data_IF_899295346422
#
_entry.id   IF_899295346422
#
_cell.length_a   1.000
_cell.length_b   1.000
_cell.length_c   1.000
_cell.angle_alpha   90.00
_cell.angle_beta   90.00
_cell.angle_gamma   90.00
#
_symmetry.space_group_name_H-M   'P 1'
#
loop_
_entity.id
_entity.type
_entity.pdbx_description
1 polymer ?
#
# COMPACT_ATOMS: atom_id res chain seq x y z
N UNK A 1 5.32 -28.79 19.46
CA UNK A 1 3.84 -29.04 18.55
C UNK A 1 4.23 -27.93 17.58
N UNK A 2 5.02 -27.81 16.21
CA UNK A 2 4.98 -26.95 15.64
C UNK A 2 3.10 -26.82 14.66
N UNK A 3 2.86 -26.09 15.35
CA UNK A 3 1.43 -25.54 14.50
C UNK A 3 1.85 -25.24 13.27
N UNK A 4 1.87 -26.06 12.35
CA UNK A 4 2.12 -25.80 10.60
C UNK A 4 0.57 -25.23 10.90
N UNK A 5 -0.10 -24.06 9.75
CA UNK A 5 -1.54 -24.07 9.73
C UNK A 5 -1.66 -24.45 7.71
N UNK A 6 -2.20 -25.32 7.67
CA UNK A 6 -2.95 -25.95 6.56
C UNK A 6 -2.88 -24.43 5.90
N UNK A 7 -2.05 -24.20 4.47
CA UNK A 7 -2.01 -22.88 3.59
C UNK A 7 -3.82 -23.12 3.12
N UNK A 8 -4.47 -22.44 3.86
CA UNK A 8 -6.10 -22.19 2.99
C UNK A 8 -5.53 -22.02 1.58
N UNK A 9 -6.05 -23.13 0.80
CA UNK A 9 -6.09 -21.94 -0.60
C UNK A 9 -6.92 -21.36 -1.07
N UNK A 10 -6.22 -20.38 -1.67
CA UNK A 10 -7.24 -18.98 -2.34
C UNK A 10 -7.77 -18.92 -3.12
N UNK A 11 -7.82 -20.29 -4.02
CA UNK A 11 -8.63 -20.18 -5.35
C UNK A 11 -9.93 -20.54 -4.74
N UNK A 12 -10.60 -21.12 -3.86
CA UNK A 12 -12.19 -21.34 -2.91
C UNK A 12 -12.63 -20.07 -3.15
N UNK A 13 -11.67 -18.84 -3.21
CA UNK A 13 -12.27 -17.48 -2.58
C UNK A 13 -11.85 -16.73 -3.77
N UNK A 14 -11.14 -17.12 -4.67
CA UNK A 14 -11.56 -16.50 -5.69
C UNK A 14 -12.35 -17.33 -7.15
N UNK A 15 -12.67 -17.99 -6.87
CA UNK A 15 -14.02 -18.80 -7.48
C UNK A 15 -14.83 -18.04 -7.62
N UNK A 16 -15.44 -17.19 -6.50
CA UNK A 16 -16.81 -16.57 -5.95
C UNK A 16 -16.57 -15.26 -6.34
N UNK A 17 -15.12 -14.81 -7.36
CA UNK A 17 -15.28 -13.77 -7.13
C UNK A 17 -16.55 -13.22 -8.61
N UNK A 18 -16.96 -12.11 -8.48
CA UNK A 18 -17.69 -11.67 -9.65
C UNK A 18 -16.67 -10.46 -10.15
N UNK A 19 -16.79 -10.39 -11.50
CA UNK A 19 -16.06 -8.89 -12.55
C UNK A 19 -16.99 -8.02 -12.49
N UNK A 20 -17.06 -6.48 -11.91
CA UNK A 20 -18.01 -5.60 -12.39
C UNK A 20 -17.86 -4.64 -13.05
N UNK A 21 -18.42 -4.29 -13.84
CA UNK A 21 -18.17 -2.86 -14.84
C UNK A 21 -17.13 -2.23 -14.52
N UNK A 22 -16.59 -1.99 -15.57
CA UNK A 22 -15.08 -0.80 -15.61
C UNK A 22 -15.83 0.05 -15.65
N UNK A 23 -14.81 1.41 -14.74
CA UNK A 23 -15.15 2.37 -14.36
C UNK A 23 -13.81 3.01 -14.80
N UNK A 24 -13.71 4.03 -15.62
CA UNK A 24 -12.29 4.68 -15.75
C UNK A 24 -12.58 6.87 -15.91
N UNK A 25 -11.13 7.08 -16.07
CA UNK A 25 -11.12 8.63 -15.90
C UNK A 25 -9.24 8.45 -16.64
N UNK A 26 -8.92 9.29 -17.17
CA UNK A 26 -7.91 9.57 -18.09
C UNK A 26 -7.39 8.03 -18.60
N UNK A 27 -6.08 7.98 -18.27
CA UNK A 27 -5.33 6.45 -18.39
C UNK A 27 -5.38 5.54 -17.31
N UNK A 28 -6.64 5.92 -16.25
CA UNK A 28 -6.67 4.75 -15.45
C UNK A 28 -7.84 3.99 -15.22
N UNK A 29 -8.27 3.09 -15.14
CA UNK A 29 -9.24 1.93 -15.69
C UNK A 29 -9.38 1.06 -14.48
N UNK A 30 -10.25 0.80 -13.58
CA UNK A 30 -10.28 0.11 -12.33
C UNK A 30 -11.32 -0.79 -12.50
N UNK A 31 -11.41 -2.12 -12.02
CA UNK A 31 -12.72 -3.22 -12.66
C UNK A 31 -12.94 -3.44 -11.24
N UNK A 32 -14.21 -3.32 -11.03
CA UNK A 32 -14.63 -4.02 -9.44
C UNK A 32 -14.33 -5.51 -8.77
N UNK A 33 -13.99 -6.08 -8.18
CA UNK A 33 -14.15 -7.36 -7.71
C UNK A 33 -15.06 -7.55 -6.35
N UNK A 34 -16.19 -8.55 -6.60
CA UNK A 34 -17.09 -8.42 -5.86
C UNK A 34 -17.14 -10.11 -5.48
N UNK A 35 -17.36 -10.15 -4.19
CA UNK A 35 -17.93 -12.27 -4.19
C UNK A 35 -17.98 -12.27 -2.62
N UNK A 36 -17.87 -13.78 -2.25
CA UNK A 36 -18.66 -13.79 -0.70
C UNK A 36 -17.14 -14.15 0.07
N UNK A 37 -16.76 -13.48 1.05
CA UNK A 37 -15.60 -14.07 1.33
C UNK A 37 -16.13 -14.80 3.11
N UNK A 38 -16.17 -15.12 3.41
CA UNK A 38 -16.27 -16.00 4.75
C UNK A 38 -14.98 -14.97 5.81
N UNK A 39 -15.13 -13.57 6.12
CA UNK A 39 -14.18 -12.94 6.57
C UNK A 39 -15.09 -13.00 8.08
N UNK A 40 -13.92 -13.76 9.08
CA UNK A 40 -14.61 -14.25 10.40
C UNK A 40 -13.49 -13.40 11.50
N UNK A 41 -12.63 -12.15 10.91
CA UNK A 41 -11.34 -11.74 11.77
C UNK A 41 -12.17 -10.44 11.86
N UNK A 42 -12.01 -10.40 13.57
CA UNK A 42 -12.42 -8.96 14.09
C UNK A 42 -11.10 -7.92 14.33
N UNK A 43 -11.52 -7.06 13.38
CA UNK A 43 -9.87 -6.20 12.98
C UNK A 43 -9.99 -4.95 12.70
N UNK A 44 -9.46 -3.65 13.20
CA UNK A 44 -9.27 -2.87 12.84
C UNK A 44 -8.31 -2.45 12.04
N UNK A 45 -8.12 -1.24 11.23
CA UNK A 45 -7.01 -0.59 10.45
C UNK A 45 -6.28 -0.38 11.00
N UNK A 46 -4.84 -0.25 10.93
CA UNK A 46 -4.02 0.93 11.64
C UNK A 46 -4.15 2.35 11.88
N UNK A 47 -4.68 3.07 10.41
CA UNK A 47 -5.07 4.19 10.69
C UNK A 47 -5.70 4.89 11.62
N UNK A 48 -7.21 3.71 11.63
CA UNK A 48 -8.01 4.06 12.65
C UNK A 48 -7.54 3.93 14.19
N UNK A 49 -6.71 2.87 14.63
CA UNK A 49 -6.85 2.71 15.67
C UNK A 49 -5.57 3.27 15.92
N UNK A 50 -4.88 3.94 14.89
CA UNK A 50 -3.79 5.47 15.39
C UNK A 50 -4.50 6.36 15.49
N UNK A 51 -5.08 7.15 14.72
CA UNK A 51 -6.35 8.17 15.47
C UNK A 51 -7.52 8.16 16.55
N UNK A 52 -7.76 6.53 16.43
CA UNK A 52 -8.05 6.77 18.24
C UNK A 52 -7.25 6.93 19.31
N UNK A 53 -6.14 7.02 19.48
CA UNK A 53 -4.74 6.72 20.27
C UNK A 53 -4.67 5.31 20.95
N UNK A 54 -5.31 4.42 20.64
CA UNK A 54 -5.14 3.06 20.70
C UNK A 54 -3.93 2.10 20.25
N UNK A 55 -3.39 2.63 18.64
CA UNK A 55 -2.11 2.09 18.66
C UNK A 55 -1.33 2.96 18.62
N UNK A 56 0.42 2.43 19.07
CA UNK A 56 1.47 3.76 19.05
C UNK A 56 2.35 3.04 18.17
N UNK A 57 2.98 3.95 17.01
CA UNK A 57 4.08 2.98 16.39
C UNK A 57 5.75 4.01 16.31
N UNK A 58 6.58 3.14 17.10
CA UNK A 58 7.63 4.14 16.93
C UNK A 58 9.20 3.67 16.24
N UNK A 59 10.40 4.34 16.55
CA UNK A 59 11.33 3.42 16.24
C UNK A 59 11.75 2.77 17.62
N UNK A 60 12.25 1.52 16.77
CA UNK A 60 12.66 0.33 17.86
C UNK A 60 13.82 0.66 18.90
N UNK A 61 14.30 1.30 18.70
CA UNK A 61 15.01 2.56 19.44
C UNK A 61 15.81 4.07 19.52
N UNK A 62 16.59 4.57 20.37
CA UNK A 62 16.81 6.29 19.77
C UNK A 62 17.53 6.19 18.65
N UNK A 63 18.44 5.20 18.48
CA UNK A 63 19.36 4.71 17.43
C UNK A 63 18.56 4.87 15.45
N UNK A 64 17.30 4.11 16.13
CA UNK A 64 16.34 3.67 14.72
C UNK A 64 16.93 2.60 14.56
N UNK A 65 16.07 2.29 13.52
CA UNK A 65 16.28 0.56 13.04
C UNK A 65 15.72 0.96 11.07
N UNK A 66 16.39 0.63 10.04
CA UNK A 66 15.92 0.79 8.83
C UNK A 66 14.55 -0.06 9.01
N UNK A 67 15.18 -1.35 8.99
CA UNK A 67 14.35 -2.57 8.67
C UNK A 67 12.93 -2.88 9.55
N UNK A 68 13.17 -1.93 10.28
CA UNK A 68 11.57 -2.41 11.03
C UNK A 68 11.50 -0.88 12.14
N UNK A 69 10.05 -1.27 12.58
CA UNK A 69 9.30 -0.30 13.80
C UNK A 69 8.68 -0.70 14.77
N UNK A 70 8.41 -0.46 15.82
CA UNK A 70 7.99 -0.91 16.78
C UNK A 70 6.69 -0.56 17.27
N UNK A 71 5.64 -1.48 17.57
CA UNK A 71 4.22 -1.24 17.79
C UNK A 71 3.86 -1.84 19.06
N UNK A 72 3.00 -0.86 19.32
CA UNK A 72 2.52 -0.89 20.63
C UNK A 72 0.59 -1.13 20.35
N UNK A 73 0.22 -1.87 20.46
CA UNK A 73 -1.66 -2.29 20.45
C UNK A 73 -2.28 -2.44 21.90
N UNK A 74 -2.44 -1.28 22.29
CA UNK A 74 -3.47 -1.10 23.15
C UNK A 74 -5.04 -1.32 23.22
N UNK A 75 -5.15 -1.60 21.42
CA UNK A 75 -6.53 -1.97 21.19
C UNK A 75 -7.64 -3.84 22.01
N UNK A 76 -8.56 -3.43 22.04
CA UNK A 76 -9.26 -5.13 22.33
C UNK A 76 -9.14 -6.16 21.04
N UNK A 77 -9.26 -5.26 19.95
CA UNK A 77 -8.93 -5.85 18.50
C UNK A 77 -7.54 -6.15 17.97
N UNK A 78 -7.88 -7.18 17.59
CA UNK A 78 -6.41 -7.30 16.27
C UNK A 78 -6.31 -5.53 15.46
N UNK A 79 -5.39 -5.31 15.27
CA UNK A 79 -4.69 -4.47 13.99
C UNK A 79 -4.51 -4.76 12.63
N UNK A 80 -5.11 -4.03 11.70
CA UNK A 80 -4.11 -4.58 10.37
C UNK A 80 -3.75 -3.42 9.91
N UNK A 81 -2.29 -3.76 9.71
CA UNK A 81 -1.24 -2.97 8.76
C UNK A 81 -1.80 -3.58 6.83
N UNK A 82 -1.74 -2.77 6.37
CA UNK A 82 -1.58 -3.10 4.79
C UNK A 82 -0.16 -2.91 4.23
N UNK A 83 0.14 -4.19 3.18
CA UNK A 83 1.36 -3.30 2.60
C UNK A 83 1.00 -2.17 1.74
N UNK A 84 2.48 -1.87 1.67
CA UNK A 84 2.70 -0.52 0.80
C UNK A 84 2.00 0.27 1.85
N UNK A 85 0.94 0.35 3.31
CA UNK A 85 0.96 1.69 3.95
C UNK A 85 2.41 2.43 4.59
N UNK A 86 2.08 3.75 4.47
CA UNK A 86 2.80 4.70 4.40
C UNK A 86 2.59 5.08 5.91
N UNK A 87 3.81 5.20 7.18
CA UNK A 87 3.84 5.80 8.34
C UNK A 87 4.24 6.98 8.01
N UNK A 88 4.23 8.14 8.37
CA UNK A 88 5.13 9.75 8.16
C UNK A 88 5.14 10.15 10.18
N UNK A 89 6.47 10.89 10.03
CA UNK A 89 6.71 11.00 11.22
C UNK A 89 8.14 10.17 11.60
N UNK A 90 8.50 10.57 13.05
CA UNK A 90 9.51 10.08 13.59
C UNK A 90 10.85 10.33 12.74
N UNK A 91 11.93 9.51 12.89
CA UNK A 91 13.03 10.11 11.79
C UNK A 91 13.30 10.03 10.29
N UNK A 92 12.04 9.06 9.68
CA UNK A 92 11.98 9.00 8.02
C UNK A 92 10.17 8.94 7.85
N UNK A 93 9.63 9.02 6.96
CA UNK A 93 8.84 8.32 6.68
C UNK A 93 9.12 6.85 5.59
N UNK A 94 8.43 6.12 6.79
CA UNK A 94 8.02 4.23 6.09
C UNK A 94 7.03 4.19 5.62
N UNK A 95 6.85 2.80 4.94
CA UNK A 95 5.97 1.98 4.38
C UNK A 95 6.24 0.48 4.67
N UNK A 96 5.22 -0.27 5.14
CA UNK A 96 4.98 -1.81 4.59
C UNK A 96 5.50 -2.37 4.03
N UNK A 97 6.41 -3.75 4.23
CA UNK A 97 7.11 -4.21 3.42
C UNK A 97 5.66 -5.63 3.32
N UNK A 98 4.90 -5.76 4.01
CA UNK A 98 3.97 -6.78 3.97
C UNK A 98 2.95 -6.29 4.56
N UNK A 99 1.73 -7.28 4.30
CA UNK A 99 0.56 -6.96 5.63
C UNK A 99 1.03 -7.54 6.99
N UNK A 100 0.56 -6.73 8.25
CA UNK A 100 0.86 -7.19 9.42
C UNK A 100 -0.67 -7.46 10.45
N UNK A 101 -1.02 -8.48 10.83
CA UNK A 101 -1.91 -8.32 11.50
C UNK A 101 -1.37 -8.45 12.89
N UNK A 102 -1.40 -7.69 14.11
CA UNK A 102 -1.27 -7.54 15.33
C UNK A 102 -2.44 -7.52 16.20
N UNK A 103 -2.13 -8.43 17.06
CA UNK A 103 -2.41 -9.05 18.23
C UNK A 103 -2.99 -8.15 19.70
N UNK A 104 -3.86 -8.13 20.10
CA UNK A 104 -4.63 -6.93 20.91
C UNK A 104 -3.56 -7.06 22.05
N UNK A 105 -3.53 -6.25 22.63
CA UNK A 105 -2.93 -5.88 24.08
C UNK A 105 -1.30 -6.75 23.93
N UNK A 106 -0.67 -6.34 22.53
CA UNK A 106 0.52 -6.79 22.29
C UNK A 106 1.48 -5.78 21.72
N UNK A 107 2.78 -6.10 22.07
CA UNK A 107 3.97 -5.40 21.52
C UNK A 107 5.30 -6.51 20.48
N UNK A 108 5.09 -5.39 19.32
CA UNK A 108 5.26 -6.51 18.03
C UNK A 108 6.67 -5.52 17.46
N UNK A 109 7.42 -5.88 16.65
CA UNK A 109 7.68 -5.39 15.22
C UNK A 109 7.36 -5.59 13.95
N UNK A 110 7.15 -4.42 13.31
CA UNK A 110 6.53 -4.87 12.41
C UNK A 110 7.68 -4.41 10.95
N UNK A 111 8.25 -4.93 9.56
CA UNK A 111 8.56 -4.77 8.71
C UNK A 111 8.14 -3.93 7.84
N UNK A 112 9.57 -2.63 7.81
CA UNK A 112 9.25 -1.43 6.76
C UNK A 112 10.33 -1.25 5.66
N UNK A 113 10.29 -0.21 4.99
CA UNK A 113 11.29 0.35 4.33
C UNK A 113 10.79 2.07 3.99
N UNK A 114 12.12 2.60 4.17
CA UNK A 114 12.69 4.25 3.74
C UNK A 114 11.93 4.87 2.60
N UNK A 115 10.54 5.85 2.68
CA UNK A 115 10.37 6.38 1.71
C UNK A 115 11.00 7.85 1.53
N UNK A 116 12.03 8.56 2.36
CA UNK A 116 12.35 9.21 2.45
C UNK A 116 13.90 9.37 2.49
N UNK A 117 14.86 9.49 1.79
CA UNK A 117 16.54 9.50 1.64
C UNK A 117 17.05 10.01 2.65
N UNK A 118 16.84 11.38 2.74
CA UNK A 118 17.53 12.28 2.92
C UNK A 118 17.13 13.06 4.37
N UNK A 119 16.02 12.30 5.37
CA UNK A 119 16.47 13.31 6.82
C UNK A 119 16.54 11.47 7.86
N UNK A 120 17.30 12.12 7.98
CA UNK A 120 17.63 10.97 9.52
C UNK A 120 17.28 11.55 11.05
N UNK A 121 16.58 12.14 11.26
CA UNK A 121 16.48 13.47 12.52
C UNK A 121 14.71 13.02 12.79
N UNK A 122 14.50 12.87 14.41
CA UNK A 122 12.65 13.36 14.48
C UNK A 122 11.81 14.20 14.03
N UNK A 123 10.96 14.21 13.51
CA UNK A 123 10.06 15.11 13.07
C UNK A 123 8.84 15.05 14.29
N UNK A 124 8.65 14.08 14.51
CA UNK A 124 7.74 13.78 16.15
C UNK A 124 8.37 12.70 16.74
N UNK A 125 7.76 11.93 17.59
CA UNK A 125 7.90 11.04 18.66
C UNK A 125 7.63 9.99 18.03
N UNK A 126 6.37 10.10 17.40
CA UNK A 126 5.73 8.57 16.71
C UNK A 126 5.15 8.88 15.55
N UNK A 127 4.97 8.09 14.67
CA UNK A 127 4.60 7.69 13.43
C UNK A 127 2.76 7.86 13.32
N UNK A 128 2.21 8.59 12.44
CA UNK A 128 0.89 9.25 12.43
C UNK A 128 0.74 8.05 10.74
N UNK A 129 -0.35 7.80 10.35
CA UNK A 129 -0.83 7.11 9.11
C UNK A 129 -0.67 8.19 8.09
N UNK A 130 0.06 7.41 7.00
CA UNK A 130 -0.01 8.66 5.75
C UNK A 130 -1.10 8.05 4.89
N UNK A 131 -0.50 8.27 3.64
CA UNK A 131 -0.95 7.94 2.41
C UNK A 131 -0.66 6.06 2.09
N UNK A 132 -0.70 5.38 1.09
CA UNK A 132 -0.38 4.27 0.34
C UNK A 132 0.70 4.52 -0.72
N UNK A 133 1.39 3.17 -0.67
CA UNK A 133 2.43 3.96 -2.11
C UNK A 133 1.58 3.10 -3.07
N UNK A 134 2.26 3.98 -4.33
CA UNK A 134 2.09 3.62 -5.55
C UNK A 134 2.32 2.05 -6.11
N UNK A 135 1.62 1.44 -6.91
CA UNK A 135 1.15 0.27 -7.10
C UNK A 135 2.94 -0.29 -7.74
N UNK A 136 3.25 0.53 -8.17
CA UNK A 136 4.54 -0.20 -9.26
C UNK A 136 5.80 0.03 -8.09
N UNK A 137 5.55 0.55 -6.95
CA UNK A 137 6.53 0.66 -6.16
C UNK A 137 5.82 -0.71 -5.54
N UNK A 138 4.72 -0.70 -5.02
CA UNK A 138 4.27 -1.87 -4.01
C UNK A 138 4.72 -3.40 -4.98
N UNK A 139 4.77 -3.30 -5.83
CA UNK A 139 5.28 -4.63 -6.79
C UNK A 139 6.57 -4.53 -6.58
N UNK A 140 7.24 -3.63 -7.17
CA UNK A 140 8.89 -3.91 -7.15
C UNK A 140 9.10 -4.23 -5.89
N UNK A 141 8.96 -3.69 -4.89
CA UNK A 141 9.20 -4.01 -3.06
C UNK A 141 8.49 -5.31 -2.56
N UNK A 142 7.40 -6.05 -3.11
CA UNK A 142 7.02 -7.20 -2.73
C UNK A 142 7.49 -8.22 -3.74
N UNK A 143 8.56 -8.23 -4.50
CA UNK A 143 8.93 -9.52 -5.20
C UNK A 143 10.71 -9.29 -4.60
N UNK A 144 10.64 -7.93 -3.89
CA UNK A 144 11.96 -8.36 -3.52
C UNK A 144 11.73 -8.54 -1.92
N UNK A 145 10.99 -8.33 -1.07
CA UNK A 145 10.41 -8.91 0.15
C UNK A 145 10.35 -10.57 -0.02
N UNK A 146 9.49 -11.01 -0.99
CA UNK A 146 8.85 -12.32 -1.64
C UNK A 146 10.44 -13.49 -1.88
N UNK A 147 11.33 -12.82 -2.09
CA UNK A 147 12.56 -13.40 -2.27
C UNK A 147 13.38 -13.77 -0.95
N UNK A 148 13.61 -12.18 -0.61
CA UNK A 148 14.03 -12.51 0.98
C UNK A 148 13.66 -13.42 2.03
N UNK A 149 12.21 -13.03 1.96
CA UNK A 149 11.09 -13.85 3.14
C UNK A 149 11.74 -16.02 2.81
N UNK A 150 11.53 -15.85 1.50
CA UNK A 150 11.72 -17.77 1.45
C UNK A 150 12.91 -17.82 1.29
N UNK A 151 14.26 -16.73 1.56
CA UNK A 151 15.59 -16.98 1.61
C UNK A 151 16.23 -17.37 3.02
N UNK A 152 15.44 -16.15 3.71
CA UNK A 152 16.28 -15.86 5.17
C UNK A 152 15.46 -15.88 6.07
N UNK A 153 13.48 -15.91 5.87
CA UNK A 153 12.62 -16.07 6.88
C UNK A 153 12.64 -14.69 6.62
N UNK A 154 12.72 -13.86 6.28
CA UNK A 154 12.94 -12.21 6.79
C UNK A 154 11.86 -11.30 5.78
N UNK A 155 11.26 -10.61 5.79
CA UNK A 155 10.49 -9.90 5.25
C UNK A 155 10.90 -8.34 4.97
N UNK A 156 12.31 -8.56 4.09
CA UNK A 156 13.12 -7.22 3.98
C UNK A 156 13.16 -7.14 2.27
N UNK A 157 12.85 -5.44 1.84
CA UNK A 157 12.99 -5.27 0.64
C UNK A 157 14.80 -4.58 -0.09
N UNK A 158 14.50 -4.53 -1.50
CA UNK A 158 15.94 -3.58 -1.63
C UNK A 158 15.92 -2.17 -1.40
N UNK A 159 16.38 -1.74 0.24
CA UNK A 159 16.14 -0.26 0.31
C UNK A 159 16.90 0.45 -1.28
N UNK A 160 17.92 0.66 -1.41
CA UNK A 160 18.26 1.39 -2.81
C UNK A 160 17.42 1.13 -3.72
N UNK A 161 16.41 0.46 -4.18
CA UNK A 161 15.59 -0.40 -5.54
C UNK A 161 14.36 0.47 -4.74
N UNK A 162 13.57 0.61 -3.47
CA UNK A 162 13.11 2.13 -2.94
C UNK A 162 13.13 3.42 -3.37
N UNK A 163 14.63 3.85 -2.92
CA UNK A 163 14.67 5.14 -3.35
C UNK A 163 15.10 5.54 -4.66
N UNK A 164 15.81 4.17 -5.38
CA UNK A 164 16.07 5.10 -7.04
C UNK A 164 14.14 4.85 -7.48
N UNK A 165 13.04 4.42 -7.28
CA UNK A 165 11.77 4.41 -7.17
C UNK A 165 11.17 5.86 -6.96
N UNK A 166 11.60 5.86 -5.76
CA UNK A 166 11.35 7.35 -5.16
C UNK A 166 11.70 8.49 -5.98
N UNK A 167 13.06 8.21 -6.51
CA UNK A 167 13.57 9.58 -7.07
C UNK A 167 13.05 9.50 -8.43
N UNK A 168 12.78 8.28 -9.07
CA UNK A 168 11.90 8.17 -10.77
C UNK A 168 10.29 9.14 -10.54
N UNK A 169 9.95 9.01 -9.61
CA UNK A 169 8.32 9.77 -9.14
C UNK A 169 8.86 11.27 -9.13
N UNK A 170 9.52 11.19 -8.48
CA UNK A 170 9.91 12.88 -8.50
C UNK A 170 10.15 13.49 -9.62
N UNK A 171 11.42 13.27 -10.25
CA UNK A 171 11.81 13.08 -11.79
C UNK A 171 10.87 13.07 -12.95
N UNK A 172 9.68 12.13 -12.68
CA UNK A 172 8.80 12.08 -13.80
C UNK A 172 7.65 13.05 -13.66
N UNK A 173 7.17 13.64 -12.43
CA UNK A 173 6.16 14.47 -12.01
C UNK A 173 7.08 15.88 -12.00
N UNK A 174 8.54 16.22 -11.86
CA UNK A 174 8.99 17.23 -12.20
C UNK A 174 8.73 18.13 -10.68
N UNK A 175 8.57 17.12 -9.37
CA UNK A 175 8.46 17.30 -8.19
C UNK A 175 9.90 17.48 -7.67
N UNK A 176 9.48 18.13 -6.63
CA UNK A 176 10.70 18.74 -5.60
C UNK A 176 10.67 18.56 -4.14
N UNK A 177 11.72 17.71 -3.75
CA UNK A 177 11.69 17.17 -2.31
C UNK A 177 13.30 17.50 -1.76
N UNK A 178 13.71 18.34 -0.49
CA UNK A 178 14.75 18.22 -0.12
C UNK A 178 15.42 17.26 0.70
N UNK A 179 14.41 16.30 1.17
CA UNK A 179 14.40 15.28 1.87
C UNK A 179 14.30 13.96 1.11
N UNK A 180 14.08 14.04 -0.55
CA UNK A 180 13.57 12.74 -1.56
C UNK A 180 12.32 12.02 -0.80
N UNK A 181 11.41 12.49 0.10
CA UNK A 181 10.19 12.46 0.56
C UNK A 181 9.25 11.80 -0.66
N UNK A 182 8.60 10.65 -0.84
CA UNK A 182 7.25 10.61 -1.64
C UNK A 182 5.94 10.63 -0.85
N UNK A 183 5.87 11.45 0.25
CA UNK A 183 5.06 11.86 0.55
C UNK A 183 4.82 13.81 -0.30
N UNK A 184 5.63 14.15 -0.28
CA UNK A 184 5.98 15.17 -0.85
C UNK A 184 5.67 15.64 -2.31
N UNK A 185 5.77 14.40 -3.32
CA UNK A 185 5.56 14.08 -4.51
C UNK A 185 3.86 14.12 -4.44
N UNK A 186 3.02 12.91 -3.45
CA UNK A 186 1.92 13.38 -3.48
C UNK A 186 0.98 14.49 -3.40
N UNK A 187 1.55 15.45 -2.53
CA UNK A 187 1.71 16.56 -1.61
C UNK A 187 1.12 18.02 -3.11
N UNK A 188 2.32 18.06 -3.74
CA UNK A 188 2.75 18.63 -5.16
C UNK A 188 1.54 18.51 -6.09
N UNK A 189 1.23 17.62 -6.27
CA UNK A 189 0.42 16.76 -7.07
C UNK A 189 -0.91 16.80 -6.75
N UNK A 190 -1.17 17.02 -5.77
CA UNK A 190 -2.48 16.92 -5.36
C UNK A 190 -3.68 17.43 -5.87
N UNK A 191 -3.65 18.82 -6.26
CA UNK A 191 -5.09 19.02 -7.09
C UNK A 191 -5.40 18.13 -8.42
N UNK A 192 -4.35 17.67 -9.24
CA UNK A 192 -4.76 16.15 -10.95
C UNK A 192 -4.78 15.08 -9.40
N UNK A 193 -4.60 14.49 -8.49
CA UNK A 193 -4.70 13.58 -7.62
C UNK A 193 -6.38 13.28 -7.36
N UNK A 194 -6.50 15.09 -6.96
CA UNK A 194 -8.56 15.17 -6.35
C UNK A 194 -8.89 14.62 -7.53
N UNK A 195 -8.50 15.15 -9.01
CA UNK A 195 -9.31 15.02 -10.17
C UNK A 195 -10.05 13.44 -9.96
N UNK A 196 -8.86 12.41 -10.06
CA UNK A 196 -9.12 11.09 -9.93
C UNK A 196 -9.65 10.45 -8.99
N UNK A 197 -9.45 11.39 -7.73
CA UNK A 197 -10.50 10.61 -6.77
C UNK A 197 -11.90 10.87 -7.04
N UNK A 198 -12.45 12.35 -7.70
CA UNK A 198 -13.77 12.73 -7.66
C UNK A 198 -13.84 11.50 -8.77
N UNK A 199 -13.40 11.49 -9.90
CA UNK A 199 -14.28 10.67 -11.05
C UNK A 199 -14.13 9.02 -10.60
N UNK A 200 -13.22 8.67 -9.76
CA UNK A 200 -13.22 7.48 -9.70
C UNK A 200 -13.65 6.87 -7.93
N UNK A 201 -14.99 7.57 -7.77
CA UNK A 201 -15.33 6.91 -6.52
C UNK A 201 -15.54 5.69 -5.87
N UNK A 202 -15.22 5.27 -4.52
CA UNK A 202 -15.61 4.09 -4.01
C UNK A 202 -16.82 2.75 -4.66
N UNK A 203 -16.50 1.57 -5.45
CA UNK A 203 -17.77 1.33 -6.42
C UNK A 203 -18.10 0.31 -5.10
N UNK A 204 -19.54 0.95 -4.93
CA UNK A 204 -19.92 0.06 -3.94
C UNK A 204 -20.02 -1.59 -3.54
N UNK A 205 -19.73 -2.17 -2.28
CA UNK A 205 -20.04 -3.72 -2.82
C UNK A 205 -18.72 -3.83 -2.89
N UNK A 206 -17.85 -3.34 -3.54
CA UNK A 206 -16.36 -3.73 -4.21
C UNK A 206 -15.16 -4.11 -2.63
N UNK A 207 -15.10 -5.52 -2.66
CA UNK A 207 -13.83 -6.00 -2.28
C UNK A 207 -12.79 -6.38 -2.24
N UNK A 208 -12.70 -5.65 -3.91
CA UNK A 208 -11.17 -5.69 -4.85
C UNK A 208 -11.09 -5.15 -6.03
N UNK A 209 -9.87 -4.46 -6.40
CA UNK A 209 -10.32 -3.88 -7.73
C UNK A 209 -9.03 -4.67 -8.81
N UNK A 210 -9.39 -4.73 -9.69
CA UNK A 210 -8.02 -4.92 -10.90
C UNK A 210 -7.78 -3.60 -11.44
N UNK A 211 -6.50 -3.22 -11.55
CA UNK A 211 -6.22 -1.99 -12.09
C UNK A 211 -5.10 -2.16 -13.24
N UNK A 212 -5.44 -0.86 -14.34
CA UNK A 212 -4.99 -0.81 -15.60
C UNK A 212 -4.52 0.97 -15.36
N UNK A 213 -3.85 1.00 -16.11
CA UNK A 213 -3.13 2.23 -16.43
C UNK A 213 -2.35 2.07 -17.81
N UNK A 214 -2.81 2.95 -18.58
CA UNK A 214 -2.68 3.41 -20.08
C UNK A 214 -2.95 2.09 -20.71
N UNK A 215 -3.82 1.08 -20.22
CA UNK A 215 -4.33 -0.23 -20.55
C UNK A 215 -3.36 -1.47 -20.47
N UNK A 216 -2.60 -1.51 -19.73
CA UNK A 216 -1.54 -2.09 -18.92
C UNK A 216 -1.68 -2.41 -17.94
N UNK A 217 -2.04 -3.95 -17.51
CA UNK A 217 -2.29 -4.79 -16.16
C UNK A 217 -1.20 -3.49 -15.06
N UNK A 218 -1.73 -3.25 -13.83
CA UNK A 218 -0.77 -2.29 -12.91
C UNK A 218 -0.86 -3.26 -11.62
N UNK A 219 -2.10 -3.33 -11.18
CA UNK A 219 -2.55 -4.41 -9.51
C UNK A 219 -3.77 -5.01 -9.88
N UNK A 220 -3.41 -5.82 -8.85
CA UNK A 220 -5.18 -6.26 -7.96
C UNK A 220 -4.76 -5.93 -6.78
N UNK A 221 -5.62 -5.28 -5.92
CA UNK A 221 -5.87 -5.45 -4.97
C UNK A 221 -6.65 -6.14 -4.31
N UNK A 222 -6.75 -6.67 -3.12
CA UNK A 222 -8.42 -7.65 -2.60
C UNK A 222 -8.21 -7.82 -1.02
N UNK A 223 -9.44 -7.63 -0.50
CA UNK A 223 -9.69 -7.83 0.87
C UNK A 223 -10.85 -8.61 1.52
N UNK A 224 -10.45 -9.29 2.29
CA UNK A 224 -11.82 -10.37 3.07
C UNK A 224 -12.82 -9.97 3.09
N UNK A 225 -13.25 -8.39 3.10
CA UNK A 225 -14.53 -7.90 3.28
C UNK A 225 -14.28 -6.22 2.33
N UNK A 226 -15.65 -5.84 1.87
CA UNK A 226 -16.23 -4.82 1.03
C UNK A 226 -15.46 -3.46 2.17
N UNK A 227 -15.85 -3.61 3.56
CA UNK A 227 -15.73 -2.60 4.93
C UNK A 227 -14.18 -2.26 4.81
N UNK A 228 -13.29 -2.77 4.07
CA UNK A 228 -11.85 -3.13 4.67
C UNK A 228 -11.44 -1.51 3.08
N UNK A 229 -12.05 -2.23 1.93
CA UNK A 229 -11.34 -1.69 1.02
C UNK A 229 -12.17 0.15 0.54
N UNK A 230 -13.52 -0.13 1.44
CA UNK A 230 -14.33 1.32 1.26
C UNK A 230 -13.48 2.23 2.31
N UNK A 231 -13.06 1.86 3.48
CA UNK A 231 -12.06 2.39 4.41
C UNK A 231 -11.04 3.01 4.03
N UNK A 232 -10.12 2.51 3.08
CA UNK A 232 -9.13 2.39 2.33
C UNK A 232 -9.01 3.19 0.95
N UNK A 233 -10.30 3.56 0.47
CA UNK A 233 -10.48 4.00 -0.87
C UNK A 233 -9.75 5.14 -1.38
N UNK A 234 -9.39 6.06 -0.38
CA UNK A 234 -8.92 7.34 -0.85
C UNK A 234 -7.78 7.21 -0.98
N UNK A 235 -6.86 6.79 -0.07
CA UNK A 235 -5.45 6.20 -0.15
C UNK A 235 -4.99 5.57 -0.87
N UNK A 236 -5.59 4.46 -0.83
CA UNK A 236 -5.37 3.50 -2.35
C UNK A 236 -5.44 4.09 -3.23
N UNK A 237 -6.32 4.98 -4.20
CA UNK A 237 -6.88 5.94 -5.12
C UNK A 237 -5.35 6.47 -5.28
N UNK A 238 -5.30 7.55 -4.27
CA UNK A 238 -4.13 8.05 -4.42
C UNK A 238 -2.56 7.17 -5.01
N UNK A 239 -2.70 6.75 -4.35
CA UNK A 239 -1.50 5.62 -5.21
C UNK A 239 -1.54 5.35 -6.52
N UNK A 240 -3.04 4.54 -6.91
CA UNK A 240 -2.85 4.46 -8.14
C UNK A 240 -2.89 5.58 -9.45
N UNK A 241 -3.47 6.83 -9.03
CA UNK A 241 -3.76 8.29 -9.79
C UNK A 241 -2.24 8.88 -9.42
N UNK A 242 -1.42 8.22 -8.64
CA UNK A 242 0.08 8.86 -8.76
C UNK A 242 1.21 7.98 -9.44
N UNK A 243 0.85 6.80 -9.59
CA UNK A 243 1.18 6.13 -10.91
C UNK A 243 0.58 5.97 -12.49
N UNK A 244 -0.46 6.72 -12.46
CA UNK A 244 -1.55 7.13 -13.93
C UNK A 244 -0.72 8.79 -14.34
N UNK A 245 -0.23 9.42 -13.18
CA UNK A 245 0.09 10.70 -13.58
C UNK A 245 1.39 10.61 -13.97
N UNK A 246 2.37 9.80 -13.55
CA UNK A 246 3.53 9.40 -13.75
C UNK A 246 3.34 8.61 -15.23
N UNK A 247 3.13 8.32 -15.55
CA UNK A 247 2.71 7.23 -17.11
C UNK A 247 2.13 8.01 -17.68
N UNK A 248 1.58 9.33 -17.58
CA UNK A 248 1.07 10.31 -18.55
C UNK A 248 2.26 11.00 -18.68
N UNK A 249 2.81 11.61 -18.03
CA UNK A 249 4.66 12.20 -17.83
C UNK A 249 5.77 12.02 -18.42
N UNK A 250 5.54 10.83 -18.37
CA UNK A 250 6.58 9.46 -19.39
C UNK A 250 6.59 9.73 -20.79
N UNK A 251 6.57 9.96 -21.46
CA UNK A 251 7.39 10.38 -22.93
C UNK A 251 7.33 8.76 -23.67
N UNK A 252 7.73 7.80 -23.18
CA UNK A 252 8.52 6.88 -23.74
C UNK A 252 7.61 5.61 -23.75
N UNK A 253 7.03 5.59 -22.74
CA UNK A 253 5.75 4.24 -22.49
C UNK A 253 5.32 3.95 -23.96
N UNK A 254 5.61 2.67 -24.50
CA UNK A 254 5.10 2.30 -26.36
C UNK A 254 3.32 2.30 -25.50
N UNK A 255 2.54 1.90 -26.65
CA UNK A 255 0.95 2.24 -26.44
C UNK A 255 0.97 0.57 -25.70
N UNK A 256 -0.26 0.43 -24.49
CA UNK A 256 -0.01 -0.64 -23.81
C UNK A 256 -0.69 -1.63 -24.90
N UNK A 257 -0.83 -3.40 -24.52
CA UNK A 257 -1.36 -4.31 -25.17
C UNK A 257 -2.43 -4.02 -24.78
N UNK A 258 -3.38 -3.91 -26.05
CA UNK A 258 -4.96 -4.31 -25.97
C UNK A 258 -5.33 -5.44 -24.88
N UNK A 259 -6.26 -5.34 -23.82
CA UNK A 259 -6.45 -6.43 -23.03
C UNK A 259 -6.44 -6.24 -21.58
N UNK A 260 -7.27 -5.61 -20.84
CA UNK A 260 -7.05 -6.02 -19.13
C UNK A 260 -7.58 -7.04 -18.98
N UNK A 261 -8.94 -7.34 -19.88
CA UNK A 261 -10.47 -8.29 -19.78
C UNK A 261 -9.10 -9.99 -20.06
N UNK A 262 -8.42 -9.77 -20.56
CA UNK A 262 -7.94 -11.11 -21.04
C UNK A 262 -6.71 -11.55 -19.40
N UNK A 263 -7.08 -10.92 -18.52
CA UNK A 263 -6.06 -11.27 -17.50
C UNK A 263 -7.11 -11.77 -16.39
N UNK A 264 -8.47 -11.47 -16.32
CA UNK A 264 -9.23 -12.25 -15.64
C UNK A 264 -10.14 -13.42 -15.96
N UNK A 265 -9.90 -13.94 -17.69
CA UNK A 265 -10.10 -15.71 -17.74
C UNK A 265 -9.11 -16.45 -17.73
#
# INVERSE_FOLDING_TARGET
MEFRPKAATLAPFIDTLKVGDGMGHLNLTLVPLRGEAPGRLDYTLAADAIAAGVLTVTEVSEGGSVPHLAVANEATKMVLFLDGEELVGAKQNRILNTSVLVAPKSRTKIPVSCVEQGRWRYASPDFQAGGHSPSGLRARKSRDVGRTLRATGRAVSDQGAVWDEVAAVHAALGSHSPTMAMHEAIDQCRDSLDGYLKALPYPQGARGVCVSISGAFAAIDLFDRPETLERIWSRLMTGYALDALVALNRKDLPPAPRGVLHVLE
#
